data_IF_103824864456
#
_entry.id   IF_103824864456
#
_cell.length_a   1.000
_cell.length_b   1.000
_cell.length_c   1.000
_cell.angle_alpha   90.00
_cell.angle_beta   90.00
_cell.angle_gamma   90.00
#
_symmetry.space_group_name_H-M   'P 1'
#
loop_
_entity.id
_entity.type
_entity.pdbx_description
1 polymer ?
#
# COMPACT_ATOMS: atom_id res chain seq x y z
N UNK A 1 -0.41 -15.87 -7.60
CA UNK A 1 -0.31 -17.55 -7.59
C UNK A 1 0.01 -17.87 -6.39
N UNK A 2 -1.05 -19.03 -5.72
CA UNK A 2 -0.94 -19.24 -4.71
C UNK A 2 -1.08 -20.99 -4.51
N UNK A 3 -0.26 -21.79 -3.88
CA UNK A 3 -0.07 -23.26 -4.14
C UNK A 3 -0.11 -23.80 -2.42
N UNK A 4 -1.00 -24.76 -2.71
CA UNK A 4 -1.85 -25.19 -1.53
C UNK A 4 -1.35 -27.03 -1.35
N UNK A 5 -0.63 -27.29 0.00
CA UNK A 5 0.08 -28.27 0.25
C UNK A 5 -0.46 -29.09 1.91
N UNK A 6 -1.14 -30.35 1.37
CA UNK A 6 -1.12 -30.68 2.75
C UNK A 6 0.03 -30.82 3.71
N UNK A 7 0.54 -30.45 4.88
CA UNK A 7 2.05 -30.61 5.77
C UNK A 7 1.96 -32.13 6.22
N UNK A 8 1.01 -32.25 6.24
CA UNK A 8 2.32 -33.72 6.45
C UNK A 8 1.96 -35.09 5.08
N UNK A 9 1.99 -34.32 4.04
CA UNK A 9 2.20 -34.79 2.72
C UNK A 9 3.66 -34.15 2.20
N UNK A 10 3.55 -32.69 1.88
CA UNK A 10 4.44 -32.11 1.29
C UNK A 10 4.97 -31.06 2.76
N UNK A 11 6.09 -31.65 3.42
CA UNK A 11 6.50 -30.95 4.37
C UNK A 11 6.69 -29.19 4.03
N UNK A 12 7.07 -28.08 5.04
CA UNK A 12 6.78 -26.98 4.60
C UNK A 12 7.83 -26.58 4.16
N UNK A 13 9.22 -26.83 4.02
CA UNK A 13 10.48 -26.68 3.82
C UNK A 13 10.40 -27.23 2.14
N UNK A 14 9.55 -28.10 1.75
CA UNK A 14 9.93 -28.47 0.33
C UNK A 14 9.10 -27.69 -0.16
N UNK A 15 7.50 -27.17 0.53
CA UNK A 15 6.50 -26.36 -0.31
C UNK A 15 7.19 -25.02 -0.55
N UNK A 16 7.98 -24.62 0.48
CA UNK A 16 8.94 -23.10 0.59
C UNK A 16 9.70 -23.31 -0.67
N UNK A 17 10.21 -24.17 -0.48
CA UNK A 17 11.28 -24.91 -1.97
C UNK A 17 10.64 -24.31 -2.98
N UNK A 18 9.23 -25.47 -3.38
CA UNK A 18 8.21 -25.32 -4.39
C UNK A 18 8.24 -23.67 -4.73
N UNK A 19 7.87 -22.98 -3.90
CA UNK A 19 7.09 -21.29 -3.98
C UNK A 19 8.18 -20.77 -4.28
N UNK A 20 9.90 -20.73 -3.69
CA UNK A 20 10.69 -20.46 -4.43
C UNK A 20 11.31 -20.67 -5.74
N UNK A 21 11.17 -21.24 -6.20
CA UNK A 21 11.21 -22.01 -7.50
C UNK A 21 10.36 -21.88 -8.49
N UNK A 22 9.32 -21.42 -8.24
CA UNK A 22 8.03 -20.87 -8.90
C UNK A 22 8.11 -19.59 -9.24
N UNK A 23 8.84 -18.52 -7.72
CA UNK A 23 8.76 -17.45 -7.61
C UNK A 23 9.77 -16.91 -9.25
N UNK A 24 11.03 -17.71 -9.56
CA UNK A 24 11.91 -17.66 -10.40
C UNK A 24 11.23 -17.45 -11.47
N UNK A 25 10.52 -18.68 -11.94
CA UNK A 25 10.22 -19.07 -12.97
C UNK A 25 9.24 -17.82 -13.50
N UNK A 26 8.16 -17.23 -12.73
CA UNK A 26 7.10 -16.44 -12.95
C UNK A 26 7.98 -14.87 -13.33
N UNK A 27 9.53 -14.81 -12.89
CA UNK A 27 9.59 -13.49 -13.60
C UNK A 27 10.10 -13.21 -14.66
N UNK A 28 10.12 -13.79 -15.43
CA UNK A 28 10.20 -14.09 -16.64
C UNK A 28 8.08 -12.93 -17.18
N UNK A 29 8.35 -11.85 -18.02
CA UNK A 29 7.57 -10.37 -18.19
C UNK A 29 6.52 -11.30 -19.18
N UNK A 30 6.45 -12.96 -19.83
CA UNK A 30 5.67 -12.95 -20.28
C UNK A 30 4.35 -14.06 -19.03
N UNK A 31 4.77 -14.03 -18.17
CA UNK A 31 4.04 -14.92 -16.72
C UNK A 31 4.66 -13.94 -15.36
N UNK A 32 4.60 -12.69 -15.62
CA UNK A 32 4.90 -11.97 -14.38
C UNK A 32 3.67 -12.05 -13.54
N UNK A 33 4.08 -12.36 -12.23
CA UNK A 33 3.20 -12.70 -11.40
C UNK A 33 3.63 -11.94 -10.14
N UNK A 34 3.03 -10.96 -9.39
CA UNK A 34 3.09 -9.83 -8.34
C UNK A 34 3.75 -10.76 -7.13
N UNK A 35 3.20 -11.89 -6.92
CA UNK A 35 3.24 -12.88 -5.62
C UNK A 35 2.91 -14.09 -5.41
N UNK A 36 3.95 -14.90 -5.19
CA UNK A 36 3.96 -16.65 -4.67
C UNK A 36 3.59 -16.35 -3.44
N UNK A 37 2.14 -17.57 -3.19
CA UNK A 37 1.84 -17.57 -1.68
C UNK A 37 1.79 -18.85 -1.39
N UNK A 38 2.74 -19.48 -0.19
CA UNK A 38 2.36 -20.72 0.30
C UNK A 38 1.32 -20.58 1.17
N UNK A 39 0.25 -21.51 1.19
CA UNK A 39 -1.09 -21.86 1.36
C UNK A 39 -1.19 -23.36 2.11
N UNK A 40 0.02 -23.53 3.09
CA UNK A 40 0.03 -24.95 3.98
C UNK A 40 -1.68 -25.31 4.75
N UNK A 41 -1.75 -26.15 4.78
CA UNK A 41 -3.06 -27.11 5.68
C UNK A 41 -2.89 -27.93 5.98
N UNK A 42 -3.59 -28.80 6.91
CA UNK A 42 -4.04 -29.70 7.57
C UNK A 42 -4.88 -30.19 7.96
N UNK A 43 -5.80 -31.11 8.37
CA UNK A 43 -7.04 -31.92 8.38
C UNK A 43 -7.34 -33.13 7.72
N UNK A 44 -8.46 -33.13 7.67
CA UNK A 44 -8.97 -34.69 6.58
C UNK A 44 -10.18 -33.93 5.64
N UNK A 45 -10.30 -34.95 4.58
CA UNK A 45 -12.06 -34.40 3.87
C UNK A 45 -13.00 -34.17 4.51
N UNK A 46 -13.65 -32.95 4.20
CA UNK A 46 -14.21 -32.31 5.08
C UNK A 46 -14.29 -31.62 6.07
N UNK A 47 -13.08 -31.45 6.56
CA UNK A 47 -11.99 -30.64 7.77
C UNK A 47 -11.17 -30.12 7.54
N UNK A 48 -10.77 -29.25 6.28
CA UNK A 48 -9.58 -28.51 5.94
C UNK A 48 -8.94 -27.13 6.66
N UNK A 49 -8.31 -27.44 7.35
CA UNK A 49 -7.88 -26.16 7.98
C UNK A 49 -6.52 -25.57 7.52
N UNK A 50 -6.59 -24.14 6.77
CA UNK A 50 -5.21 -23.31 6.68
C UNK A 50 -4.40 -23.27 8.20
N UNK A 51 -3.14 -23.36 7.69
CA UNK A 51 -2.54 -23.15 8.91
C UNK A 51 -1.69 -21.36 8.57
N UNK A 52 -1.38 -21.40 10.06
CA UNK A 52 -0.45 -19.93 10.30
C UNK A 52 0.92 -19.62 9.33
N UNK A 53 0.81 -21.04 8.93
CA UNK A 53 2.81 -21.43 8.35
C UNK A 53 2.79 -20.87 6.75
N UNK A 54 2.13 -19.68 6.56
CA UNK A 54 1.81 -19.25 5.10
C UNK A 54 3.13 -18.02 5.33
N UNK A 55 3.40 -18.37 4.43
CA UNK A 55 4.60 -17.45 3.84
C UNK A 55 4.44 -16.87 2.27
N UNK A 56 4.82 -15.49 2.11
CA UNK A 56 4.50 -14.92 0.70
C UNK A 56 6.04 -14.60 -0.07
N UNK A 57 6.24 -14.42 -1.67
CA UNK A 57 7.11 -14.52 -2.25
C UNK A 57 6.27 -13.51 -3.19
N UNK A 58 7.09 -12.13 -2.69
CA UNK A 58 7.11 -11.00 -3.41
C UNK A 58 7.79 -10.77 -3.98
N UNK A 59 7.82 -9.30 -5.44
CA UNK A 59 8.70 -8.81 -6.42
C UNK A 59 9.31 -7.84 -5.34
N UNK A 60 10.52 -7.20 -5.24
CA UNK A 60 11.46 -6.13 -4.84
C UNK A 60 10.64 -4.96 -6.04
N UNK A 61 10.22 -3.45 -5.58
CA UNK A 61 10.58 -3.06 -6.82
C UNK A 61 11.79 -3.26 -7.31
N UNK A 62 11.33 -2.37 -8.88
CA UNK A 62 12.60 -2.92 -10.05
C UNK A 62 13.25 -1.42 -10.33
N UNK A 63 13.81 -1.18 -8.82
CA UNK A 63 15.32 0.05 -8.63
C UNK A 63 14.61 0.46 -7.36
N UNK A 64 15.70 0.68 -6.42
CA UNK A 64 15.62 2.01 -5.32
C UNK A 64 14.69 2.77 -6.01
N UNK A 65 13.60 2.88 -4.42
CA UNK A 65 12.37 3.65 -4.51
C UNK A 65 12.82 4.87 -3.83
N UNK A 66 12.05 6.42 -3.46
CA UNK A 66 12.40 7.12 -2.86
C UNK A 66 11.72 6.70 -1.32
N UNK A 67 10.92 5.79 -0.91
CA UNK A 67 11.22 5.05 0.10
C UNK A 67 12.46 4.74 0.97
N UNK A 68 13.67 3.92 0.02
CA UNK A 68 15.00 3.77 0.56
C UNK A 68 15.91 5.07 0.33
N UNK A 69 15.79 5.79 -0.20
CA UNK A 69 16.19 7.03 -0.18
C UNK A 69 16.34 7.71 0.70
N UNK A 70 14.61 7.81 1.29
CA UNK A 70 14.39 8.11 3.08
C UNK A 70 15.37 7.61 4.32
N UNK A 71 15.06 6.41 3.94
CA UNK A 71 15.53 5.52 4.92
C UNK A 71 17.28 5.80 5.08
N UNK A 72 17.57 5.63 4.16
CA UNK A 72 19.51 5.74 3.65
C UNK A 72 20.16 7.49 3.76
N UNK A 73 18.66 8.60 4.06
CA UNK A 73 18.70 9.79 4.49
C UNK A 73 18.59 9.69 5.78
N UNK A 74 18.65 8.75 6.62
CA UNK A 74 18.00 8.39 8.21
C UNK A 74 16.55 8.88 8.69
N UNK A 75 15.62 9.17 7.75
CA UNK A 75 14.45 9.32 7.90
C UNK A 75 13.51 8.45 8.15
N UNK A 76 12.80 8.50 8.86
CA UNK A 76 11.70 7.40 9.14
C UNK A 76 10.72 7.20 8.17
N UNK A 77 10.63 5.77 7.74
CA UNK A 77 9.15 5.19 6.64
C UNK A 77 8.99 3.99 7.76
N UNK A 78 7.54 4.79 7.94
CA UNK A 78 6.59 3.90 8.26
C UNK A 78 5.52 3.30 7.80
N UNK A 79 5.23 2.23 7.20
CA UNK A 79 4.41 1.72 6.44
C UNK A 79 3.18 0.85 7.36
N UNK A 80 2.14 1.28 7.38
CA UNK A 80 0.77 1.31 8.22
C UNK A 80 0.11 0.35 6.65
N UNK A 81 -0.16 -1.04 7.51
CA UNK A 81 -1.55 -2.06 6.44
C UNK A 81 -0.63 -2.88 5.32
N UNK A 82 -1.17 -2.82 3.90
CA UNK A 82 -0.30 -3.41 3.04
C UNK A 82 1.08 -2.81 2.56
N UNK A 83 1.47 -1.88 3.21
CA UNK A 83 2.56 -1.01 2.01
C UNK A 83 3.68 -1.90 2.20
N UNK A 84 4.23 -2.55 3.56
CA UNK A 84 5.35 -3.23 3.96
C UNK A 84 5.66 -4.49 3.13
N UNK A 85 3.98 -5.16 2.60
CA UNK A 85 4.19 -6.28 1.86
C UNK A 85 4.22 -5.83 0.23
N UNK A 86 4.22 -4.71 0.20
CA UNK A 86 3.80 -4.41 -1.45
C UNK A 86 5.08 -3.86 -1.67
N UNK A 87 5.89 -3.42 -0.88
CA UNK A 87 6.85 -2.95 -1.36
C UNK A 87 7.85 -3.60 -0.88
N UNK A 88 7.99 -5.21 -0.68
CA UNK A 88 8.77 -5.84 0.07
C UNK A 88 9.54 -6.14 1.11
N UNK A 89 9.06 -4.67 1.68
CA UNK A 89 10.20 -3.95 2.80
C UNK A 89 11.24 -2.75 2.64
N UNK A 90 11.07 -3.08 1.08
CA UNK A 90 12.09 -2.01 0.66
C UNK A 90 12.17 -0.65 1.14
N UNK A 91 13.37 -0.16 1.78
CA UNK A 91 12.69 1.58 2.29
C UNK A 91 12.57 1.21 3.59
N UNK A 92 11.53 0.63 3.87
CA UNK A 92 10.26 0.76 5.41
C UNK A 92 11.51 0.44 6.93
N UNK A 93 11.37 1.58 7.29
CA UNK A 93 12.03 1.39 9.23
C UNK A 93 10.92 1.04 9.91
N UNK A 94 9.67 0.62 9.95
CA UNK A 94 8.80 0.34 11.04
C UNK A 94 7.54 -0.49 10.19
N UNK A 95 7.16 -1.12 10.59
CA UNK A 95 5.69 -1.63 9.47
C UNK A 95 4.39 -2.16 10.60
N UNK A 96 3.65 -1.55 10.85
CA UNK A 96 2.46 -1.83 11.47
C UNK A 96 1.20 -2.60 10.08
N UNK A 97 0.72 -3.78 10.96
CA UNK A 97 0.19 -4.34 10.30
C UNK A 97 -1.54 -4.10 10.47
N UNK A 98 -2.32 -3.85 9.60
CA UNK A 98 -4.14 -3.52 10.04
C UNK A 98 -4.74 -4.64 9.62
N UNK A 99 -6.00 -4.64 10.79
CA UNK A 99 -7.00 -5.88 10.01
C UNK A 99 -8.14 -5.67 9.03
N UNK A 100 -8.22 -3.84 9.05
CA UNK A 100 -9.35 -3.38 8.28
C UNK A 100 -9.07 -1.90 7.49
N UNK A 101 -9.75 -1.12 7.10
CA UNK A 101 -9.67 0.23 6.49
C UNK A 101 -9.63 1.29 8.42
N UNK A 102 -10.92 0.76 9.63
CA UNK A 102 -11.33 1.70 10.27
C UNK A 102 -9.55 1.44 11.46
N UNK A 103 -9.02 0.23 11.42
CA UNK A 103 -8.04 -0.18 11.95
C UNK A 103 -7.04 0.20 11.39
N UNK A 104 -7.15 0.84 10.60
CA UNK A 104 -5.83 1.43 9.58
C UNK A 104 -5.98 2.73 10.28
N UNK A 105 -7.11 3.19 10.21
CA UNK A 105 -7.23 4.78 10.43
C UNK A 105 -6.88 5.03 12.14
N UNK A 106 -7.34 3.93 12.55
CA UNK A 106 -6.57 3.80 14.06
C UNK A 106 -5.39 4.14 14.47
N UNK A 107 -4.39 3.19 13.46
CA UNK A 107 -2.51 2.77 13.08
C UNK A 107 -2.51 4.40 13.23
N UNK A 108 -3.19 5.24 11.69
CA UNK A 108 -2.18 5.94 11.39
C UNK A 108 -2.43 6.99 12.63
N UNK A 109 -3.79 7.19 13.64
CA UNK A 109 -4.14 8.07 14.87
C UNK A 109 -2.92 8.05 15.76
N UNK A 110 -2.57 6.73 15.99
CA UNK A 110 -1.25 6.51 16.90
C UNK A 110 0.00 7.03 15.85
N UNK A 111 0.31 6.82 15.18
CA UNK A 111 1.22 7.39 14.68
C UNK A 111 1.50 8.81 14.02
N UNK A 112 0.62 9.74 13.95
CA UNK A 112 0.02 11.02 13.81
C UNK A 112 0.62 11.61 15.51
N UNK A 113 0.51 10.97 16.70
CA UNK A 113 0.80 11.30 17.93
C UNK A 113 2.29 11.18 18.51
N UNK A 114 2.81 10.20 17.66
CA UNK A 114 4.46 9.82 17.75
C UNK A 114 5.08 11.24 17.63
N UNK A 115 6.58 11.04 18.06
CA UNK A 115 7.42 12.05 17.36
C UNK A 115 8.26 11.16 16.15
N UNK A 116 8.41 11.74 15.38
CA UNK A 116 8.99 10.84 14.30
C UNK A 116 9.40 12.31 12.85
N UNK A 117 10.28 12.10 12.00
CA UNK A 117 10.87 12.33 11.25
C UNK A 117 10.25 12.29 9.76
N UNK A 118 9.89 11.80 9.17
CA UNK A 118 10.01 11.59 7.85
C UNK A 118 8.37 11.02 7.09
N UNK A 119 8.28 9.75 6.81
CA UNK A 119 6.63 9.36 6.40
C UNK A 119 5.88 8.09 6.83
N UNK A 120 4.72 8.71 6.78
CA UNK A 120 3.85 7.41 7.60
C UNK A 120 3.00 7.15 6.42
N UNK A 121 2.79 6.23 5.57
CA UNK A 121 2.51 5.93 4.88
C UNK A 121 1.57 4.80 4.59
N UNK A 122 0.19 5.25 4.96
CA UNK A 122 -1.06 4.02 4.86
C UNK A 122 -1.64 3.40 3.66
N UNK A 123 -1.86 2.27 3.73
CA UNK A 123 -2.81 1.91 2.85
C UNK A 123 -4.19 1.21 2.93
N UNK A 124 -5.19 1.72 2.69
CA UNK A 124 -6.55 1.47 2.88
C UNK A 124 -7.30 0.50 1.70
N UNK A 125 -7.15 -1.13 2.36
CA UNK A 125 -7.21 -2.30 1.30
C UNK A 125 -8.68 -3.01 1.08
N UNK A 126 -9.43 -2.17 2.03
CA UNK A 126 -10.68 -2.79 2.53
C UNK A 126 -11.84 -2.56 0.60
N UNK A 127 -11.41 -0.93 0.14
CA UNK A 127 -12.17 -0.39 -1.00
C UNK A 127 -11.59 -1.71 -1.90
N UNK A 128 -10.73 -2.19 -2.51
CA UNK A 128 -10.40 -3.05 -3.55
C UNK A 128 -11.08 -4.39 -3.20
N UNK A 129 -10.66 -4.89 -2.19
CA UNK A 129 -10.73 -6.22 -1.43
C UNK A 129 -11.94 -6.60 -1.04
N UNK A 130 -12.92 -5.98 -0.47
CA UNK A 130 -14.23 -6.18 -0.02
C UNK A 130 -15.12 -5.90 -1.43
N UNK A 131 -14.91 -4.81 -2.08
CA UNK A 131 -15.63 -4.03 -2.47
C UNK A 131 -15.88 -3.56 -4.03
N UNK A 132 -14.62 -3.85 -4.63
CA UNK A 132 -14.20 -3.30 -5.98
C UNK A 132 -14.18 -4.47 -6.84
N UNK A 133 -13.46 -5.76 -6.47
CA UNK A 133 -13.21 -7.22 -6.73
C UNK A 133 -14.89 -7.72 -6.99
N UNK A 134 -15.61 -7.52 -5.94
CA UNK A 134 -16.97 -8.05 -5.25
C UNK A 134 -17.95 -7.72 -6.32
N UNK A 135 -18.10 -6.33 -6.83
CA UNK A 135 -18.84 -5.64 -7.82
C UNK A 135 -19.76 -4.80 -6.45
N UNK A 136 -19.57 -4.59 -5.11
CA UNK A 136 -20.53 -4.41 -4.24
C UNK A 136 -20.69 -2.79 -4.11
N UNK A 137 -21.48 -2.36 -5.00
CA UNK A 137 -21.59 -1.28 -5.18
C UNK A 137 -21.78 -0.24 -3.70
N UNK A 138 -22.85 -0.54 -2.68
CA UNK A 138 -23.60 0.03 -1.71
C UNK A 138 -22.65 -0.02 -0.78
N UNK A 139 -21.54 -1.27 -0.55
CA UNK A 139 -20.67 -1.46 0.35
C UNK A 139 -19.39 -0.75 0.18
N UNK A 140 -19.20 -0.54 -0.93
CA UNK A 140 -17.77 0.75 -1.60
C UNK A 140 -18.46 2.05 -0.94
N UNK A 141 -19.45 2.39 -1.46
CA UNK A 141 -20.03 3.62 -1.03
C UNK A 141 -20.23 4.13 0.26
N UNK A 142 -20.34 3.02 1.05
CA UNK A 142 -20.29 3.16 2.55
C UNK A 142 -19.00 2.92 3.19
N UNK A 143 -17.70 2.43 2.51
CA UNK A 143 -17.03 2.27 3.29
C UNK A 143 -15.82 3.80 2.67
N UNK A 144 -16.43 4.48 1.81
CA UNK A 144 -15.79 6.24 1.60
C UNK A 144 -16.62 6.76 2.29
N UNK A 145 -17.46 6.48 2.80
CA UNK A 145 -18.14 7.40 4.11
C UNK A 145 -17.95 7.40 5.32
N UNK A 146 -17.61 6.06 5.80
CA UNK A 146 -16.59 5.98 6.98
C UNK A 146 -15.61 6.26 7.01
N UNK A 147 -14.43 6.69 5.71
CA UNK A 147 -12.97 6.91 5.83
C UNK A 147 -13.53 8.18 5.85
N UNK A 148 -14.33 8.76 4.94
CA UNK A 148 -14.77 10.51 5.05
C UNK A 148 -14.78 11.13 6.31
N UNK A 149 -15.98 10.21 7.40
CA UNK A 149 -16.14 10.48 8.94
C UNK A 149 -14.97 10.32 9.70
N UNK A 150 -13.84 9.84 9.06
CA UNK A 150 -12.18 9.69 9.97
C UNK A 150 -11.29 10.63 9.73
N UNK A 151 -11.46 11.54 8.78
CA UNK A 151 -10.92 12.76 8.49
C UNK A 151 -10.94 14.01 9.26
N UNK A 152 -12.14 14.36 9.65
CA UNK A 152 -11.82 15.27 11.04
C UNK A 152 -11.38 14.84 12.09
N UNK A 153 -11.30 13.85 12.32
CA UNK A 153 -10.23 13.25 13.63
C UNK A 153 -8.58 13.16 13.12
N UNK A 154 -8.35 12.73 12.09
CA UNK A 154 -7.09 13.09 11.64
C UNK A 154 -6.32 14.80 11.44
N UNK A 155 -7.55 15.62 10.55
CA UNK A 155 -7.16 17.45 10.56
C UNK A 155 -6.69 17.79 11.72
N UNK A 156 -7.42 17.55 12.98
CA UNK A 156 -7.39 18.30 14.18
C UNK A 156 -6.05 17.38 15.08
N UNK A 157 -5.44 16.38 14.58
CA UNK A 157 -4.37 16.26 14.94
C UNK A 157 -2.88 16.63 14.55
N UNK A 158 -2.81 17.52 13.45
CA UNK A 158 -2.05 17.79 12.08
C UNK A 158 -1.12 18.81 13.27
N UNK A 159 -0.06 18.99 13.14
CA UNK A 159 0.98 19.90 13.11
C UNK A 159 0.71 21.12 12.23
N UNK A 160 1.69 22.67 12.22
CA UNK A 160 1.59 23.38 10.94
C UNK A 160 2.35 22.68 10.36
N UNK A 161 3.68 21.75 10.51
CA UNK A 161 4.91 21.63 9.39
C UNK A 161 4.45 19.98 9.30
N UNK A 162 3.02 19.24 9.30
CA UNK A 162 2.18 18.47 8.66
C UNK A 162 1.86 18.59 7.47
N UNK A 163 2.27 17.51 6.43
CA UNK A 163 1.43 17.42 5.17
C UNK A 163 1.21 15.94 4.85
N UNK A 164 -0.16 16.01 4.81
CA UNK A 164 -1.24 14.83 4.16
C UNK A 164 -1.51 14.74 2.90
N UNK A 165 -1.27 13.74 2.29
CA UNK A 165 -1.53 13.27 0.85
C UNK A 165 -2.61 12.16 0.83
N UNK A 166 -3.82 12.59 -0.04
CA UNK A 166 -4.76 11.20 -0.18
C UNK A 166 -4.33 11.06 -1.62
N UNK A 167 -4.54 9.87 -1.96
CA UNK A 167 -4.58 9.34 -2.90
C UNK A 167 -4.71 8.05 -3.62
N UNK A 168 -4.77 7.43 -4.77
CA UNK A 168 -5.35 5.91 -5.44
C UNK A 168 -3.81 5.24 -6.06
N UNK A 169 -4.24 4.15 -6.58
CA UNK A 169 -2.73 3.41 -7.08
C UNK A 169 -3.59 2.81 -8.20
N UNK A 170 -5.01 2.72 -8.65
CA UNK A 170 -5.74 2.37 -9.88
C UNK A 170 -7.09 2.78 -9.67
N UNK A 171 -8.43 2.67 -10.25
CA UNK A 171 -9.43 2.18 -10.47
C UNK A 171 -10.03 1.17 -10.10
N UNK A 172 -11.26 0.83 -9.49
CA UNK A 172 -11.68 -0.72 -9.52
C UNK A 172 -13.14 -0.42 -8.83
N UNK A 173 -14.14 0.44 -10.09
CA UNK A 173 -15.28 0.67 -10.79
C UNK A 173 -16.35 -1.06 -10.20
N UNK A 174 -17.13 -0.74 -8.94
CA UNK A 174 -17.71 -1.61 -8.72
C UNK A 174 -18.86 -1.75 -9.30
N UNK A 175 -19.00 -1.14 -10.60
CA UNK A 175 -20.14 -1.43 -11.64
C UNK A 175 -19.87 -1.61 -12.72
N UNK A 176 -18.30 -1.92 -12.98
CA UNK A 176 -17.88 -2.52 -14.20
C UNK A 176 -17.52 -4.16 -14.49
N UNK A 177 -17.99 -4.48 -15.52
CA UNK A 177 -18.09 -6.17 -15.88
C UNK A 177 -16.70 -6.43 -15.28
N UNK A 178 -16.80 -8.29 -15.19
CA UNK A 178 -15.83 -8.92 -14.70
C UNK A 178 -15.37 -8.54 -13.61
N UNK A 179 -14.08 -8.44 -12.96
CA UNK A 179 -13.74 -8.81 -11.21
C UNK A 179 -12.69 -8.24 -11.37
N UNK A 180 -11.87 -7.64 -12.58
CA UNK A 180 -10.68 -7.08 -12.21
C UNK A 180 -10.61 -5.47 -12.20
N UNK A 181 -9.37 -5.01 -11.93
CA UNK A 181 -9.46 -3.75 -11.83
C UNK A 181 -9.48 -2.79 -12.72
N UNK A 182 -9.81 -1.56 -12.44
CA UNK A 182 -10.34 -0.34 -14.11
C UNK A 182 -9.27 0.79 -14.21
N UNK A 183 -8.92 0.67 -15.68
CA UNK A 183 -7.68 2.03 -15.64
C UNK A 183 -8.24 3.85 -15.99
N UNK A 184 -8.19 4.24 -14.71
CA UNK A 184 -8.72 5.53 -14.48
C UNK A 184 -7.33 6.47 -14.00
N UNK A 185 -8.02 7.40 -14.32
CA UNK A 185 -7.22 8.68 -12.82
C UNK A 185 -7.54 8.53 -11.38
N UNK A 186 -6.52 8.85 -11.04
CA UNK A 186 -6.90 8.96 -9.37
C UNK A 186 -6.78 10.16 -8.93
N UNK A 187 -7.46 10.38 -7.57
CA UNK A 187 -7.80 11.97 -7.05
C UNK A 187 -5.82 11.51 -6.25
N UNK A 188 -5.57 13.30 -6.31
CA UNK A 188 -4.34 13.43 -5.46
C UNK A 188 -4.48 15.14 -4.74
N UNK A 189 -4.87 14.61 -3.76
CA UNK A 189 -5.40 15.67 -2.45
C UNK A 189 -4.27 16.09 -1.76
N UNK A 190 -2.96 17.49 -1.53
CA UNK A 190 -2.00 17.70 -0.36
C UNK A 190 -2.93 18.92 0.27
N UNK A 191 -2.76 18.64 1.70
CA UNK A 191 -3.04 19.22 2.87
C UNK A 191 -2.12 19.35 3.53
N UNK A 192 -2.00 20.90 4.64
CA UNK A 192 -1.53 21.42 5.46
C UNK A 192 -2.06 22.17 6.58
N UNK A 193 -2.15 22.37 7.39
CA UNK A 193 -2.70 23.08 8.28
C UNK A 193 -2.23 24.83 8.13
N UNK A 194 -0.38 24.79 7.32
CA UNK A 194 -0.02 26.13 7.55
C UNK A 194 -0.90 26.39 5.71
N UNK A 195 -1.27 25.80 5.21
CA UNK A 195 -1.50 26.31 3.59
C UNK A 195 -2.66 27.50 4.03
N UNK A 196 -2.43 28.63 3.30
CA UNK A 196 -3.28 29.69 3.40
C UNK A 196 -4.47 30.11 2.54
N UNK A 197 -4.23 29.00 1.40
CA UNK A 197 -5.52 28.84 0.45
C UNK A 197 -5.24 27.11 -0.30
N UNK A 198 -6.05 27.72 -1.50
CA UNK A 198 -5.68 26.07 -2.37
C UNK A 198 -6.01 26.54 -3.87
N UNK A 199 -5.22 25.50 -4.69
CA UNK A 199 -5.62 25.76 -6.00
C UNK A 199 -5.32 23.93 -6.63
N UNK A 200 -6.06 24.10 -7.99
CA UNK A 200 -5.70 23.10 -8.61
C UNK A 200 -4.36 22.43 -9.02
N UNK A 201 -3.74 21.44 -8.57
CA UNK A 201 -2.42 21.00 -9.26
C UNK A 201 -2.50 20.85 -10.60
N UNK A 202 -1.53 21.11 -11.36
CA UNK A 202 -1.32 21.06 -12.49
C UNK A 202 -1.74 19.25 -12.80
N UNK A 203 -1.96 19.14 -13.82
CA UNK A 203 -2.40 17.32 -14.48
C UNK A 203 -0.84 17.03 -14.40
N UNK A 204 -0.88 15.56 -13.98
CA UNK A 204 0.56 14.91 -14.62
C UNK A 204 0.16 13.31 -15.61
N UNK A 205 1.04 13.15 -16.13
CA UNK A 205 0.83 11.77 -16.90
C UNK A 205 1.42 10.51 -16.06
N UNK A 206 2.32 10.74 -14.69
CA UNK A 206 3.28 9.53 -13.31
C UNK A 206 2.36 10.10 -12.45
N UNK A 207 2.36 8.82 -11.48
CA UNK A 207 2.16 8.52 -9.96
C UNK A 207 3.44 9.35 -9.49
N UNK A 208 4.42 8.69 -9.80
CA UNK A 208 5.78 9.22 -9.30
C UNK A 208 6.17 10.97 -8.78
N UNK A 209 5.08 11.73 -9.54
CA UNK A 209 5.39 13.08 -9.25
C UNK A 209 5.20 13.08 -7.86
N UNK A 210 4.16 12.35 -6.92
CA UNK A 210 3.96 12.24 -5.51
C UNK A 210 5.58 12.05 -4.80
N UNK A 211 6.08 10.65 -5.32
CA UNK A 211 7.45 10.78 -4.75
C UNK A 211 8.09 11.53 -5.26
N UNK A 212 9.06 12.32 -6.12
CA UNK A 212 9.13 13.13 -5.98
C UNK A 212 8.93 14.71 -5.76
N UNK A 213 7.65 15.21 -5.11
CA UNK A 213 7.05 15.71 -3.73
C UNK A 213 8.29 15.76 -2.70
N UNK A 214 7.51 14.14 -2.28
CA UNK A 214 8.81 13.93 -1.08
C UNK A 214 9.67 13.92 -1.34
N UNK A 215 10.48 13.54 -1.63
CA UNK A 215 11.43 13.15 -2.49
C UNK A 215 12.57 14.71 -1.85
N UNK A 216 11.97 15.74 -2.70
CA UNK A 216 12.05 17.58 -3.00
C UNK A 216 12.13 17.60 -1.42
N UNK A 217 10.74 17.31 -0.49
CA UNK A 217 10.76 18.08 1.05
C UNK A 217 11.78 17.28 1.58
N UNK A 218 12.40 16.24 1.58
CA UNK A 218 13.08 15.84 2.82
C UNK A 218 14.68 16.21 2.30
N UNK A 219 15.06 17.02 1.11
CA UNK A 219 16.24 16.79 0.18
C UNK A 219 16.95 15.68 0.19
N UNK A 220 16.19 14.58 -0.27
CA UNK A 220 16.83 13.29 -0.42
C UNK A 220 17.58 12.92 -2.09
N UNK A 221 17.65 11.83 -2.26
CA UNK A 221 17.65 11.49 -3.83
C UNK A 221 16.42 11.81 -4.82
N UNK A 222 16.44 12.38 -5.93
CA UNK A 222 15.30 12.46 -6.39
C UNK A 222 14.97 11.42 -7.39
N UNK A 223 13.85 10.73 -7.43
CA UNK A 223 13.38 9.73 -8.54
C UNK A 223 13.64 10.41 -10.35
N UNK A 224 14.00 8.90 -10.96
CA UNK A 224 14.10 9.17 -12.19
C UNK A 224 13.24 9.75 -12.65
N UNK A 225 11.93 9.61 -12.35
CA UNK A 225 10.05 9.85 -13.22
C UNK A 225 9.66 10.85 -11.85
N UNK A 226 8.75 11.77 -12.81
CA UNK A 226 7.43 12.61 -11.96
C UNK A 226 8.59 14.16 -11.69
N UNK A 227 7.52 15.02 -11.59
CA UNK A 227 8.17 16.55 -11.34
C UNK A 227 7.55 16.55 -9.44
N UNK A 228 8.16 17.47 -8.63
CA UNK A 228 7.79 17.90 -7.33
C UNK A 228 6.63 19.26 -7.53
N UNK A 229 5.80 18.80 -6.56
CA UNK A 229 5.00 20.17 -6.82
C UNK A 229 5.05 20.83 -5.50
N UNK A 230 6.16 20.66 -4.76
CA UNK A 230 6.35 21.01 -3.43
C UNK A 230 6.83 22.43 -3.54
N UNK A 231 7.07 23.56 -4.55
CA UNK A 231 7.22 24.83 -4.60
C UNK A 231 5.52 25.56 -4.95
N UNK A 232 4.45 24.61 -5.45
CA UNK A 232 3.45 24.76 -5.45
C UNK A 232 2.39 24.89 -4.50
N UNK A 233 2.93 24.34 -3.27
CA UNK A 233 2.52 23.98 -2.17
C UNK A 233 2.56 25.37 -1.42
N UNK A 234 1.38 26.12 -0.45
CA UNK A 234 1.54 27.50 -0.17
C UNK A 234 0.31 27.74 1.03
#
# INVERSE_FOLDING_TARGET
MQIAAHEDIIPLEELYDICEKVRELTKDPKYLIGRIIARPYVGEPGNFTRTSNRHDYALKPFGKTVLDHLKDGGYDVIAIGKINDIYDGEGVTEAVRTKSNMDGMDQLMKIVKKDFTGISFLNLVDFDALYGHRRDKPGYAQAIKDFDDRLPELFSNLKEDDLVIITADHGNDPTAPGTDHTREYIPVIMYSPKFKGGHALESDTTFSSIGATIADNFNVTLPEFGKSYLKELK
#
